data_IF_229272887062
#
_entry.id   IF_229272887062
#
_cell.length_a   1.000
_cell.length_b   1.000
_cell.length_c   1.000
_cell.angle_alpha   90.00
_cell.angle_beta   90.00
_cell.angle_gamma   90.00
#
_symmetry.space_group_name_H-M   'P 1'
#
loop_
_entity.id
_entity.type
_entity.pdbx_description
1 polymer ?
2 polymer ?
3 polymer ?
4 water ?
#
# COMPACT_ATOMS: atom_id res chain seq x y z
N UNK A 1 21.22 13.27 -16.05
CA UNK A 1 21.31 11.99 -15.28
C UNK A 1 20.27 10.98 -15.76
N UNK A 2 20.44 10.54 -17.00
CA UNK A 2 19.54 9.58 -17.63
C UNK A 2 18.14 9.48 -17.03
N UNK A 3 17.22 10.24 -17.63
CA UNK A 3 15.82 10.27 -17.23
C UNK A 3 15.05 9.25 -18.04
N UNK A 4 14.25 8.44 -17.37
CA UNK A 4 13.46 7.44 -18.05
C UNK A 4 11.99 7.88 -17.99
N UNK A 5 11.22 7.58 -19.03
CA UNK A 5 9.83 8.01 -19.07
C UNK A 5 8.78 6.96 -19.47
N UNK A 6 7.92 6.60 -18.52
CA UNK A 6 6.85 5.63 -18.79
C UNK A 6 5.61 6.39 -19.26
N UNK A 7 4.91 5.87 -20.23
CA UNK A 7 3.81 6.59 -20.88
C UNK A 7 2.46 6.49 -20.22
N UNK A 8 1.59 5.55 -20.57
CA UNK A 8 0.28 5.56 -19.89
C UNK A 8 0.42 5.56 -18.39
N UNK A 9 0.32 6.69 -17.70
CA UNK A 9 0.42 6.71 -16.26
C UNK A 9 -0.51 5.68 -15.68
N UNK A 10 -1.60 5.43 -16.41
CA UNK A 10 -2.61 4.48 -15.97
C UNK A 10 -3.44 3.98 -17.15
N UNK A 11 -4.00 2.79 -16.99
CA UNK A 11 -4.81 2.21 -18.03
C UNK A 11 -5.84 1.28 -17.44
N UNK A 12 -6.97 1.16 -18.13
CA UNK A 12 -8.03 0.26 -17.74
C UNK A 12 -8.08 -0.70 -18.91
N UNK A 13 -8.23 -1.98 -18.63
CA UNK A 13 -8.27 -2.96 -19.71
C UNK A 13 -9.12 -4.17 -19.36
N UNK A 14 -9.85 -4.68 -20.36
CA UNK A 14 -10.68 -5.86 -20.18
C UNK A 14 -9.76 -7.07 -20.12
N UNK A 15 -10.33 -8.27 -20.16
CA UNK A 15 -9.51 -9.49 -20.13
C UNK A 15 -9.32 -10.05 -21.54
N UNK A 16 -8.12 -10.52 -21.84
CA UNK A 16 -7.82 -11.07 -23.15
C UNK A 16 -7.30 -9.99 -24.09
N UNK A 17 -7.30 -8.75 -23.61
CA UNK A 17 -6.85 -7.61 -24.40
C UNK A 17 -5.35 -7.56 -24.51
N UNK A 18 -4.85 -6.75 -25.43
CA UNK A 18 -3.42 -6.62 -25.67
C UNK A 18 -2.82 -5.33 -25.14
N UNK A 19 -2.25 -5.39 -23.96
CA UNK A 19 -1.64 -4.23 -23.34
C UNK A 19 -0.30 -3.93 -23.98
N UNK A 20 0.14 -2.68 -23.81
CA UNK A 20 1.42 -2.25 -24.34
C UNK A 20 1.84 -0.93 -23.68
N UNK A 21 2.79 -1.03 -22.77
CA UNK A 21 3.33 0.10 -22.04
C UNK A 21 4.57 0.58 -22.80
N UNK A 22 5.10 1.75 -22.47
CA UNK A 22 6.30 2.23 -23.14
C UNK A 22 7.21 2.96 -22.17
N UNK A 23 8.50 2.75 -22.32
CA UNK A 23 9.47 3.37 -21.45
C UNK A 23 10.51 4.02 -22.35
N UNK A 24 11.00 5.20 -21.98
CA UNK A 24 12.00 5.89 -22.81
C UNK A 24 13.19 6.43 -22.04
N UNK A 25 14.38 6.24 -22.60
CA UNK A 25 15.60 6.72 -21.99
C UNK A 25 15.85 8.13 -22.53
N UNK A 26 16.62 8.93 -21.78
CA UNK A 26 16.93 10.28 -22.20
C UNK A 26 18.19 10.27 -23.07
N UNK A 27 19.19 9.50 -22.64
CA UNK A 27 20.42 9.36 -23.39
C UNK A 27 20.76 7.87 -23.41
N UNK A 28 21.08 7.37 -24.55
CA UNK A 28 21.39 5.96 -24.82
C UNK A 28 21.96 5.17 -23.64
N UNK A 29 21.06 4.23 -23.23
CA UNK A 29 21.18 3.25 -22.14
C UNK A 29 21.44 1.87 -22.70
N UNK A 30 21.47 1.72 -24.02
CA UNK A 30 21.73 0.42 -24.60
C UNK A 30 20.58 -0.53 -24.41
N UNK A 31 20.85 -1.73 -23.95
CA UNK A 31 19.80 -2.72 -23.73
C UNK A 31 19.74 -3.14 -22.27
N UNK A 32 20.14 -2.23 -21.38
CA UNK A 32 20.14 -2.49 -19.95
C UNK A 32 18.90 -1.93 -19.23
N UNK A 33 17.72 -2.23 -19.79
CA UNK A 33 16.45 -1.80 -19.23
C UNK A 33 15.66 -3.02 -18.76
N UNK A 34 15.13 -2.93 -17.54
CA UNK A 34 14.36 -4.04 -16.97
C UNK A 34 13.01 -3.61 -16.39
N UNK A 35 12.01 -4.49 -16.52
CA UNK A 35 10.65 -4.26 -16.02
C UNK A 35 10.30 -4.96 -14.69
N UNK A 36 9.69 -4.23 -13.77
CA UNK A 36 9.28 -4.80 -12.48
C UNK A 36 7.75 -4.71 -12.30
N UNK A 37 7.21 -5.60 -11.47
CA UNK A 37 5.78 -5.63 -11.19
C UNK A 37 5.52 -5.46 -9.69
N UNK A 38 4.67 -4.48 -9.35
CA UNK A 38 4.38 -4.23 -7.94
C UNK A 38 2.88 -4.29 -7.59
N UNK A 39 2.51 -5.36 -6.90
CA UNK A 39 1.15 -5.56 -6.48
C UNK A 39 0.94 -4.92 -5.10
N UNK A 40 -0.32 -4.77 -4.68
CA UNK A 40 -0.67 -4.18 -3.39
C UNK A 40 0.02 -4.83 -2.19
N UNK A 41 0.83 -4.05 -1.50
CA UNK A 41 1.55 -4.52 -0.33
C UNK A 41 2.46 -5.70 -0.64
N UNK A 42 3.29 -5.54 -1.65
CA UNK A 42 4.23 -6.56 -2.06
C UNK A 42 5.44 -5.84 -2.64
N UNK A 43 6.58 -6.53 -2.63
CA UNK A 43 7.81 -5.97 -3.17
C UNK A 43 7.81 -6.18 -4.67
N UNK A 44 8.46 -5.29 -5.41
CA UNK A 44 8.49 -5.47 -6.86
C UNK A 44 9.02 -6.87 -7.16
N UNK A 45 8.81 -7.31 -8.39
CA UNK A 45 9.24 -8.61 -8.84
C UNK A 45 9.83 -8.41 -10.23
N UNK A 46 11.05 -8.89 -10.46
CA UNK A 46 11.65 -8.72 -11.78
C UNK A 46 10.78 -9.43 -12.82
N UNK A 47 10.64 -8.83 -13.99
CA UNK A 47 9.83 -9.42 -15.05
C UNK A 47 10.68 -9.66 -16.31
N UNK A 48 11.39 -8.64 -16.74
CA UNK A 48 12.24 -8.71 -17.92
C UNK A 48 13.56 -7.98 -17.62
N UNK A 49 14.68 -8.59 -17.96
CA UNK A 49 15.97 -7.92 -17.76
C UNK A 49 16.65 -7.95 -19.12
N UNK A 50 17.61 -7.06 -19.33
CA UNK A 50 18.27 -7.04 -20.62
C UNK A 50 17.33 -6.60 -21.71
N UNK A 51 16.37 -5.75 -21.36
CA UNK A 51 15.42 -5.22 -22.32
C UNK A 51 14.55 -6.24 -23.03
N UNK A 52 15.02 -7.49 -23.16
CA UNK A 52 14.22 -8.48 -23.89
C UNK A 52 14.07 -9.84 -23.22
N UNK A 53 14.87 -10.08 -22.19
CA UNK A 53 14.83 -11.36 -21.51
C UNK A 53 13.87 -11.49 -20.33
N UNK A 54 13.02 -12.51 -20.42
CA UNK A 54 12.04 -12.83 -19.39
C UNK A 54 12.78 -13.51 -18.23
N UNK A 55 12.23 -13.45 -17.04
CA UNK A 55 12.88 -14.08 -15.90
C UNK A 55 12.31 -15.48 -15.62
N UNK A 56 12.48 -15.98 -14.40
CA UNK A 56 11.98 -17.30 -14.04
C UNK A 56 10.61 -17.20 -13.39
N UNK A 57 9.77 -18.19 -13.67
CA UNK A 57 8.44 -18.20 -13.11
C UNK A 57 7.56 -17.14 -13.74
N UNK A 58 8.14 -16.33 -14.61
CA UNK A 58 7.39 -15.28 -15.28
C UNK A 58 6.65 -15.88 -16.47
N UNK A 59 5.31 -15.83 -16.43
CA UNK A 59 4.46 -16.37 -17.48
C UNK A 59 4.68 -15.76 -18.86
N UNK A 60 4.56 -16.60 -19.87
CA UNK A 60 4.71 -16.25 -21.28
C UNK A 60 4.05 -14.97 -21.73
N UNK A 61 2.89 -14.66 -21.15
CA UNK A 61 2.16 -13.47 -21.54
C UNK A 61 2.93 -12.16 -21.38
N UNK A 62 4.16 -12.24 -20.89
CA UNK A 62 4.99 -11.05 -20.73
C UNK A 62 6.23 -11.13 -21.62
N UNK A 63 6.36 -10.18 -22.53
CA UNK A 63 7.50 -10.14 -23.44
C UNK A 63 7.97 -8.71 -23.65
N UNK A 64 9.28 -8.53 -23.81
CA UNK A 64 9.81 -7.20 -24.02
C UNK A 64 10.81 -7.08 -25.17
N UNK A 65 10.74 -5.96 -25.88
CA UNK A 65 11.65 -5.64 -26.98
C UNK A 65 12.16 -4.25 -26.66
N UNK A 66 13.00 -3.72 -27.54
CA UNK A 66 13.54 -2.38 -27.32
C UNK A 66 15.04 -2.35 -27.22
N UNK A 67 15.62 -1.21 -27.57
CA UNK A 67 17.07 -1.01 -27.52
C UNK A 67 17.40 0.48 -27.48
N UNK A 68 18.47 0.80 -26.75
CA UNK A 68 18.96 2.16 -26.59
C UNK A 68 17.90 3.24 -26.77
N UNK A 69 17.28 3.66 -25.68
CA UNK A 69 16.24 4.70 -25.68
C UNK A 69 14.78 4.21 -25.68
N UNK A 70 14.36 3.52 -26.73
CA UNK A 70 12.96 3.04 -26.80
C UNK A 70 12.71 1.60 -26.38
N UNK A 71 11.98 1.44 -25.27
CA UNK A 71 11.65 0.14 -24.72
C UNK A 71 10.13 -0.02 -24.56
N UNK A 72 9.64 -1.26 -24.65
CA UNK A 72 8.22 -1.55 -24.51
C UNK A 72 8.00 -2.86 -23.76
N UNK A 73 6.75 -3.13 -23.39
CA UNK A 73 6.40 -4.36 -22.67
C UNK A 73 5.01 -4.79 -23.12
N UNK A 74 4.80 -6.08 -23.37
CA UNK A 74 3.48 -6.53 -23.81
C UNK A 74 2.86 -7.58 -22.90
N UNK A 75 1.58 -7.71 -23.04
CA UNK A 75 0.74 -8.67 -22.33
C UNK A 75 -0.22 -9.14 -23.40
N UNK A 76 -0.12 -10.39 -23.82
CA UNK A 76 -1.01 -10.89 -24.87
C UNK A 76 -2.45 -10.87 -24.37
N UNK A 77 -2.66 -11.38 -23.17
CA UNK A 77 -3.99 -11.36 -22.60
C UNK A 77 -3.87 -10.91 -21.14
N UNK A 78 -4.49 -9.80 -20.83
CA UNK A 78 -4.45 -9.27 -19.47
C UNK A 78 -5.33 -10.17 -18.62
N UNK A 79 -4.83 -10.58 -17.47
CA UNK A 79 -5.66 -11.39 -16.60
C UNK A 79 -5.96 -10.57 -15.37
N UNK A 80 -6.91 -11.03 -14.57
CA UNK A 80 -7.28 -10.29 -13.38
C UNK A 80 -6.06 -10.10 -12.49
N UNK A 81 -5.25 -11.15 -12.43
CA UNK A 81 -4.05 -11.18 -11.62
C UNK A 81 -3.00 -10.17 -12.07
N UNK A 82 -3.11 -9.68 -13.30
CA UNK A 82 -2.14 -8.74 -13.85
C UNK A 82 -2.41 -7.32 -13.41
N UNK A 83 -2.91 -7.18 -12.19
CA UNK A 83 -3.21 -5.86 -11.66
C UNK A 83 -2.09 -5.43 -10.77
N UNK A 84 -1.44 -4.32 -11.12
CA UNK A 84 -0.34 -3.78 -10.33
C UNK A 84 0.36 -2.64 -11.05
N UNK A 85 1.33 -2.02 -10.38
CA UNK A 85 2.08 -0.92 -10.97
C UNK A 85 3.25 -1.55 -11.73
N UNK A 86 3.60 -0.95 -12.86
CA UNK A 86 4.71 -1.48 -13.64
C UNK A 86 5.79 -0.42 -13.77
N UNK A 87 6.98 -0.72 -13.24
CA UNK A 87 8.11 0.18 -13.32
C UNK A 87 9.15 -0.33 -14.30
N UNK A 88 10.14 0.50 -14.57
CA UNK A 88 11.24 0.14 -15.44
C UNK A 88 12.40 0.94 -14.93
N UNK A 89 13.62 0.51 -15.26
CA UNK A 89 14.79 1.23 -14.82
C UNK A 89 15.99 0.84 -15.65
N UNK A 90 16.94 1.77 -15.77
CA UNK A 90 18.13 1.50 -16.51
C UNK A 90 19.20 1.19 -15.52
N UNK A 91 20.05 0.23 -15.89
CA UNK A 91 21.15 -0.18 -15.04
C UNK A 91 22.44 -0.01 -15.85
N UNK A 92 22.56 1.15 -16.48
CA UNK A 92 23.71 1.52 -17.28
C UNK A 92 24.59 2.43 -16.42
N UNK A 93 24.21 3.70 -16.28
CA UNK A 93 24.96 4.65 -15.44
C UNK A 93 24.54 4.41 -14.02
N UNK A 94 23.95 5.41 -13.38
CA UNK A 94 23.46 5.24 -12.03
C UNK A 94 22.02 4.81 -12.17
N UNK A 95 21.61 3.75 -11.45
CA UNK A 95 20.24 3.26 -11.52
C UNK A 95 19.19 4.32 -11.23
N UNK A 96 18.31 4.56 -12.20
CA UNK A 96 17.21 5.53 -12.07
C UNK A 96 15.95 4.87 -12.60
N UNK A 97 14.87 4.92 -11.83
CA UNK A 97 13.63 4.30 -12.25
C UNK A 97 12.68 5.21 -13.00
N UNK A 98 11.70 4.58 -13.64
CA UNK A 98 10.70 5.33 -14.38
C UNK A 98 9.67 5.84 -13.40
N UNK A 99 8.50 6.24 -13.92
CA UNK A 99 7.44 6.77 -13.08
C UNK A 99 6.35 5.78 -12.73
N UNK A 100 6.45 4.59 -13.31
CA UNK A 100 5.47 3.56 -13.04
C UNK A 100 4.16 3.79 -13.75
N UNK A 101 3.64 2.74 -14.35
CA UNK A 101 2.37 2.80 -15.04
C UNK A 101 1.44 1.93 -14.23
N UNK A 102 0.39 2.53 -13.67
CA UNK A 102 -0.57 1.77 -12.90
C UNK A 102 -1.64 1.23 -13.85
N UNK A 103 -1.73 -0.10 -13.94
CA UNK A 103 -2.67 -0.76 -14.83
C UNK A 103 -3.86 -1.43 -14.13
N UNK A 104 -5.07 -0.88 -14.32
CA UNK A 104 -6.30 -1.41 -13.71
C UNK A 104 -7.22 -2.14 -14.71
N UNK A 105 -7.99 -3.11 -14.21
CA UNK A 105 -8.89 -3.93 -15.04
C UNK A 105 -10.30 -3.37 -15.25
N UNK A 106 -10.72 -3.32 -16.52
CA UNK A 106 -12.05 -2.84 -16.91
C UNK A 106 -13.11 -3.94 -16.84
N UNK A 107 -13.94 -3.89 -15.81
CA UNK A 107 -15.02 -4.87 -15.64
C UNK A 107 -16.31 -4.13 -15.90
N UNK A 108 -17.45 -4.75 -15.62
CA UNK A 108 -18.73 -4.11 -15.85
C UNK A 108 -19.26 -3.36 -14.65
N UNK A 109 -20.29 -2.55 -14.86
CA UNK A 109 -20.87 -1.78 -13.77
C UNK A 109 -21.35 -2.66 -12.62
N UNK A 110 -21.23 -2.12 -11.41
CA UNK A 110 -21.63 -2.84 -10.21
C UNK A 110 -21.89 -1.82 -9.11
N UNK A 111 -23.12 -1.79 -8.60
CA UNK A 111 -23.52 -0.85 -7.56
C UNK A 111 -23.00 -1.26 -6.19
N UNK A 112 -22.57 -0.27 -5.40
CA UNK A 112 -22.02 -0.51 -4.06
C UNK A 112 -23.05 -1.10 -3.11
N UNK A 113 -22.57 -1.58 -1.98
CA UNK A 113 -23.42 -2.16 -0.96
C UNK A 113 -23.07 -1.39 0.30
N UNK A 114 -23.89 -0.39 0.61
CA UNK A 114 -23.70 0.49 1.75
C UNK A 114 -24.20 -0.05 3.08
N UNK A 115 -23.51 0.32 4.14
CA UNK A 115 -23.86 -0.11 5.49
C UNK A 115 -23.28 0.87 6.50
N UNK A 116 -24.14 1.68 7.09
CA UNK A 116 -23.77 2.68 8.07
C UNK A 116 -23.86 2.15 9.51
N UNK A 117 -22.80 2.36 10.29
CA UNK A 117 -22.75 1.94 11.69
C UNK A 117 -22.76 3.10 12.70
N UNK A 118 -23.54 2.96 13.77
CA UNK A 118 -23.64 3.98 14.81
C UNK A 118 -22.38 3.93 15.65
N UNK A 119 -21.95 5.09 16.20
CA UNK A 119 -20.74 5.16 17.03
C UNK A 119 -20.82 4.31 18.30
N UNK A 120 -19.86 3.40 18.43
CA UNK A 120 -19.76 2.47 19.56
C UNK A 120 -19.86 3.13 20.92
N UNK A 121 -20.51 2.41 21.83
CA UNK A 121 -20.72 2.88 23.19
C UNK A 121 -19.48 3.38 23.90
N UNK A 122 -18.46 2.52 24.00
CA UNK A 122 -17.22 2.90 24.67
C UNK A 122 -16.60 4.17 24.12
N UNK A 123 -16.59 4.32 22.80
CA UNK A 123 -16.00 5.50 22.20
C UNK A 123 -16.64 6.77 22.73
N UNK A 124 -17.95 6.76 22.91
CA UNK A 124 -18.65 7.94 23.43
C UNK A 124 -18.05 8.27 24.79
N UNK A 125 -18.04 7.29 25.68
CA UNK A 125 -17.49 7.45 27.01
C UNK A 125 -16.09 8.05 26.87
N UNK A 126 -15.37 7.58 25.86
CA UNK A 126 -14.02 8.03 25.57
C UNK A 126 -14.00 9.49 25.09
N UNK A 127 -15.19 10.09 25.00
CA UNK A 127 -15.31 11.48 24.57
C UNK A 127 -15.74 11.76 23.14
N UNK A 128 -15.20 10.98 22.20
CA UNK A 128 -15.55 11.18 20.80
C UNK A 128 -16.77 10.42 20.32
N UNK A 129 -16.95 10.36 19.01
CA UNK A 129 -18.10 9.65 18.46
C UNK A 129 -18.03 9.64 16.93
N UNK A 130 -17.80 8.46 16.36
CA UNK A 130 -17.70 8.35 14.91
C UNK A 130 -18.76 7.49 14.26
N UNK A 131 -19.40 8.06 13.24
CA UNK A 131 -20.41 7.34 12.49
C UNK A 131 -19.64 6.85 11.27
N UNK A 132 -19.62 5.54 11.09
CA UNK A 132 -18.92 4.94 9.97
C UNK A 132 -19.92 4.56 8.90
N UNK A 133 -19.43 4.39 7.68
CA UNK A 133 -20.29 4.01 6.58
C UNK A 133 -19.47 3.39 5.46
N UNK A 134 -19.74 2.12 5.18
CA UNK A 134 -19.01 1.39 4.15
C UNK A 134 -19.76 1.33 2.83
N UNK A 135 -19.05 1.54 1.75
CA UNK A 135 -19.56 1.43 0.40
C UNK A 135 -18.73 0.31 -0.19
N UNK A 136 -19.23 -0.92 -0.19
CA UNK A 136 -18.46 -2.05 -0.70
C UNK A 136 -18.78 -2.58 -2.08
N UNK A 137 -17.76 -3.21 -2.66
CA UNK A 137 -17.79 -3.88 -3.96
C UNK A 137 -18.46 -3.21 -5.17
N UNK A 138 -18.00 -2.01 -5.55
CA UNK A 138 -18.61 -1.31 -6.69
C UNK A 138 -17.64 -1.02 -7.82
N UNK A 139 -18.17 -0.55 -8.93
CA UNK A 139 -17.36 -0.20 -10.10
C UNK A 139 -18.25 0.53 -11.08
N UNK A 140 -17.73 1.60 -11.72
CA UNK A 140 -16.40 2.18 -11.60
C UNK A 140 -16.05 2.93 -10.31
N UNK A 141 -14.75 3.18 -10.12
CA UNK A 141 -14.19 3.85 -8.95
C UNK A 141 -14.93 5.11 -8.55
N UNK A 142 -15.41 5.87 -9.54
CA UNK A 142 -16.12 7.12 -9.29
C UNK A 142 -17.40 7.06 -8.47
N UNK A 143 -17.30 7.52 -7.23
CA UNK A 143 -18.44 7.54 -6.32
C UNK A 143 -18.35 8.82 -5.52
N UNK A 144 -19.50 9.33 -5.10
CA UNK A 144 -19.52 10.53 -4.30
C UNK A 144 -20.38 10.24 -3.06
N UNK A 145 -19.78 10.30 -1.88
CA UNK A 145 -20.52 10.04 -0.64
C UNK A 145 -20.74 11.36 0.04
N UNK A 146 -21.96 11.55 0.54
CA UNK A 146 -22.34 12.78 1.20
C UNK A 146 -23.05 12.54 2.53
N UNK A 147 -22.49 13.08 3.61
CA UNK A 147 -23.12 12.93 4.92
C UNK A 147 -24.12 14.06 5.16
N UNK A 148 -25.18 13.76 5.91
CA UNK A 148 -26.20 14.74 6.24
C UNK A 148 -26.79 14.47 7.62
N UNK A 149 -26.28 15.15 8.65
CA UNK A 149 -26.81 14.95 10.00
C UNK A 149 -28.06 15.82 10.15
N UNK A 150 -29.21 15.19 10.34
CA UNK A 150 -30.49 15.89 10.46
C UNK A 150 -30.80 16.72 9.22
N UNK A 151 -30.68 16.12 8.04
CA UNK A 151 -31.00 16.85 6.84
C UNK A 151 -29.94 17.77 6.27
N UNK A 152 -29.13 18.40 7.12
CA UNK A 152 -28.06 19.29 6.63
C UNK A 152 -26.74 18.57 6.32
N UNK A 153 -26.12 18.97 5.22
CA UNK A 153 -24.86 18.39 4.75
C UNK A 153 -23.65 18.73 5.64
N UNK A 154 -22.88 17.72 6.04
CA UNK A 154 -21.69 17.90 6.86
C UNK A 154 -20.45 17.56 6.05
N UNK A 155 -19.63 18.55 5.74
CA UNK A 155 -18.43 18.28 4.97
C UNK A 155 -17.17 18.41 5.82
N UNK A 156 -17.37 18.75 7.10
CA UNK A 156 -16.26 18.92 8.01
C UNK A 156 -16.17 17.78 9.03
N UNK A 157 -15.04 17.09 9.00
CA UNK A 157 -14.82 15.98 9.91
C UNK A 157 -14.79 14.65 9.19
N UNK A 158 -15.23 14.64 7.93
CA UNK A 158 -15.28 13.42 7.13
C UNK A 158 -13.91 12.99 6.61
N UNK A 159 -13.62 11.70 6.66
CA UNK A 159 -12.34 11.15 6.17
C UNK A 159 -12.62 9.92 5.31
N UNK A 160 -12.26 10.01 4.03
CA UNK A 160 -12.51 8.91 3.11
C UNK A 160 -11.25 8.16 2.74
N UNK A 161 -11.42 6.85 2.58
CA UNK A 161 -10.34 5.94 2.22
C UNK A 161 -10.89 4.95 1.21
N UNK A 162 -10.09 4.61 0.21
CA UNK A 162 -10.51 3.68 -0.82
C UNK A 162 -9.54 2.54 -0.90
N UNK A 163 -9.94 1.44 -1.53
CA UNK A 163 -9.03 0.31 -1.65
C UNK A 163 -8.55 0.16 -3.09
N UNK A 164 -7.45 -0.57 -3.23
CA UNK A 164 -6.88 -0.80 -4.55
C UNK A 164 -7.84 -1.77 -5.22
N UNK A 165 -7.85 -1.75 -6.54
CA UNK A 165 -8.75 -2.60 -7.28
C UNK A 165 -8.69 -4.09 -6.95
N UNK A 166 -9.23 -4.88 -7.87
CA UNK A 166 -9.33 -6.35 -7.84
C UNK A 166 -10.14 -6.98 -6.74
N UNK A 167 -9.47 -7.80 -5.92
CA UNK A 167 -10.11 -8.54 -4.84
C UNK A 167 -10.75 -9.75 -5.49
N UNK A 168 -10.09 -10.28 -6.53
CA UNK A 168 -10.54 -11.44 -7.28
C UNK A 168 -11.79 -11.17 -8.13
N UNK A 169 -12.35 -9.96 -8.02
CA UNK A 169 -13.53 -9.60 -8.78
C UNK A 169 -13.33 -8.27 -9.49
N UNK A 170 -12.18 -7.65 -9.29
CA UNK A 170 -11.86 -6.39 -9.94
C UNK A 170 -12.75 -5.19 -9.57
N UNK A 171 -13.19 -5.11 -8.31
CA UNK A 171 -14.02 -3.99 -7.88
C UNK A 171 -13.31 -3.17 -6.81
N UNK A 172 -13.92 -2.07 -6.40
CA UNK A 172 -13.35 -1.23 -5.35
C UNK A 172 -14.28 -1.20 -4.14
N UNK A 173 -13.84 -0.53 -3.07
CA UNK A 173 -14.61 -0.41 -1.83
C UNK A 173 -14.17 0.82 -1.09
N UNK A 174 -15.10 1.72 -0.87
CA UNK A 174 -14.79 2.94 -0.16
C UNK A 174 -15.28 2.88 1.26
N UNK A 175 -14.90 3.88 2.04
CA UNK A 175 -15.30 3.96 3.42
C UNK A 175 -15.26 5.41 3.86
N UNK A 176 -16.36 5.91 4.39
CA UNK A 176 -16.36 7.28 4.86
C UNK A 176 -16.57 7.26 6.38
N UNK A 177 -15.94 8.19 7.07
CA UNK A 177 -16.05 8.26 8.52
C UNK A 177 -16.24 9.69 8.99
N UNK A 178 -17.41 9.98 9.55
CA UNK A 178 -17.70 11.32 10.06
C UNK A 178 -17.39 11.32 11.57
N UNK A 179 -16.51 12.22 11.99
CA UNK A 179 -16.13 12.28 13.39
C UNK A 179 -16.59 13.53 14.13
N UNK A 180 -17.49 13.33 15.09
CA UNK A 180 -18.05 14.40 15.89
C UNK A 180 -17.62 14.31 17.36
N UNK A 181 -17.92 15.34 18.12
CA UNK A 181 -17.69 15.37 19.55
C UNK A 181 -18.92 14.68 20.09
N UNK A 182 -18.86 14.07 21.27
CA UNK A 182 -20.08 13.41 21.76
C UNK A 182 -21.30 14.33 21.84
N UNK A 183 -21.15 15.41 22.59
CA UNK A 183 -22.21 16.39 22.76
C UNK A 183 -22.95 16.60 21.47
N UNK A 184 -22.21 17.05 20.46
CA UNK A 184 -22.79 17.33 19.15
C UNK A 184 -23.55 16.14 18.60
N UNK A 185 -23.00 14.94 18.78
CA UNK A 185 -23.68 13.74 18.30
C UNK A 185 -24.96 13.55 19.10
N UNK A 186 -24.90 13.87 20.39
CA UNK A 186 -26.04 13.73 21.25
C UNK A 186 -27.16 14.78 21.12
N UNK A 187 -26.99 15.75 20.22
CA UNK A 187 -28.03 16.75 20.05
C UNK A 187 -28.63 16.74 18.66
N UNK A 188 -28.50 15.60 17.98
CA UNK A 188 -29.05 15.45 16.64
C UNK A 188 -29.69 14.08 16.51
N UNK A 189 -30.51 13.89 15.47
CA UNK A 189 -31.20 12.62 15.32
C UNK A 189 -30.77 11.69 14.18
N UNK A 190 -31.25 11.96 12.98
CA UNK A 190 -30.92 11.15 11.81
C UNK A 190 -29.49 11.36 11.32
N UNK A 191 -28.77 10.26 11.11
CA UNK A 191 -27.41 10.32 10.58
C UNK A 191 -27.42 9.50 9.29
N UNK A 192 -27.54 10.20 8.16
CA UNK A 192 -27.60 9.52 6.88
C UNK A 192 -26.35 9.72 6.04
N UNK A 193 -26.01 8.67 5.30
CA UNK A 193 -24.86 8.61 4.40
C UNK A 193 -25.43 8.45 2.99
N UNK A 194 -25.03 9.32 2.07
CA UNK A 194 -25.63 9.29 0.75
C UNK A 194 -24.69 9.10 -0.43
N UNK A 195 -24.54 7.84 -0.86
CA UNK A 195 -23.67 7.51 -1.97
C UNK A 195 -24.41 7.69 -3.28
N UNK A 196 -23.76 8.36 -4.22
CA UNK A 196 -24.32 8.61 -5.54
C UNK A 196 -23.36 8.08 -6.61
N UNK A 197 -23.61 6.83 -6.99
CA UNK A 197 -22.82 6.08 -7.97
C UNK A 197 -23.54 6.16 -9.32
N UNK A 198 -22.89 5.74 -10.40
CA UNK A 198 -23.53 5.79 -11.72
C UNK A 198 -24.40 4.59 -12.06
N UNK A 199 -24.39 3.56 -11.21
CA UNK A 199 -25.21 2.39 -11.44
C UNK A 199 -26.43 2.61 -10.56
N UNK A 200 -26.96 3.83 -10.60
CA UNK A 200 -28.12 4.20 -9.79
C UNK A 200 -28.63 5.60 -10.15
N UNK A 201 -29.76 5.63 -10.84
CA UNK A 201 -30.39 6.88 -11.26
C UNK A 201 -30.59 7.86 -10.12
N UNK A 202 -30.87 7.32 -8.94
CA UNK A 202 -31.07 8.14 -7.76
C UNK A 202 -30.03 7.67 -6.78
N UNK A 203 -29.77 8.45 -5.73
CA UNK A 203 -28.76 7.97 -4.79
C UNK A 203 -29.27 6.99 -3.75
N UNK A 204 -28.37 6.09 -3.37
CA UNK A 204 -28.58 5.06 -2.37
C UNK A 204 -28.34 5.75 -1.03
N UNK A 205 -29.34 5.80 -0.17
CA UNK A 205 -29.16 6.46 1.12
C UNK A 205 -29.46 5.61 2.34
N UNK A 206 -28.44 5.26 3.11
CA UNK A 206 -28.66 4.48 4.32
C UNK A 206 -28.71 5.49 5.44
N UNK A 207 -29.41 5.17 6.51
CA UNK A 207 -29.54 6.10 7.62
C UNK A 207 -29.95 5.45 8.92
N UNK A 208 -29.74 6.17 10.01
CA UNK A 208 -30.13 5.66 11.32
C UNK A 208 -30.49 6.84 12.23
N UNK A 209 -31.48 6.63 13.09
CA UNK A 209 -31.92 7.66 14.01
C UNK A 209 -31.36 7.38 15.40
N UNK A 210 -30.74 8.40 15.99
CA UNK A 210 -30.12 8.27 17.29
C UNK A 210 -31.09 7.82 18.39
N UNK A 211 -32.36 7.63 18.03
CA UNK A 211 -33.39 7.19 18.96
C UNK A 211 -34.07 5.88 18.56
N UNK A 212 -33.38 4.74 18.63
CA UNK A 212 -34.04 3.45 18.46
C UNK A 212 -33.22 2.34 19.13
N UNK A 213 -33.00 2.48 20.46
CA UNK A 213 -32.29 1.50 21.29
C UNK A 213 -30.94 1.12 20.70
N UNK B 1 17.02 -20.52 -1.47
CA UNK B 1 17.26 -19.38 -2.40
C UNK B 1 17.81 -18.19 -1.62
N UNK B 2 17.88 -17.04 -2.30
CA UNK B 2 18.36 -15.80 -1.70
C UNK B 2 17.20 -15.18 -0.92
N UNK B 3 17.43 -14.85 0.36
CA UNK B 3 16.36 -14.27 1.17
C UNK B 3 16.79 -13.04 1.98
N UNK B 4 16.61 -11.85 1.39
CA UNK B 4 16.96 -10.61 2.06
C UNK B 4 15.86 -10.19 3.02
N UNK B 5 16.26 -9.55 4.13
CA UNK B 5 15.32 -9.10 5.14
C UNK B 5 15.85 -7.92 5.95
N UNK B 6 15.31 -6.73 5.68
CA UNK B 6 15.75 -5.54 6.39
C UNK B 6 15.02 -5.34 7.71
N UNK B 7 15.71 -4.68 8.63
CA UNK B 7 15.19 -4.38 9.96
C UNK B 7 15.74 -3.03 10.43
N UNK B 8 15.27 -2.56 11.57
CA UNK B 8 15.77 -1.29 12.07
C UNK B 8 14.69 -0.31 12.47
N UNK B 9 15.06 0.93 12.84
CA UNK B 9 14.15 2.00 13.25
C UNK B 9 12.91 2.14 12.35
N UNK B 10 11.79 2.49 12.98
CA UNK B 10 10.55 2.65 12.24
C UNK B 10 10.20 4.12 12.14
N UNK B 11 10.33 4.82 13.26
CA UNK B 11 10.02 6.23 13.33
C UNK B 11 11.20 6.97 13.98
N UNK B 12 11.74 7.98 13.28
CA UNK B 12 12.87 8.77 13.79
C UNK B 12 12.71 10.27 13.57
N UNK B 13 13.13 11.05 14.56
CA UNK B 13 13.03 12.50 14.53
C UNK B 13 13.87 13.15 13.44
N UNK B 14 13.57 14.42 13.10
CA UNK B 14 14.33 15.10 12.06
C UNK B 14 15.72 15.56 12.50
N UNK B 15 16.60 15.78 11.53
CA UNK B 15 17.98 16.20 11.76
C UNK B 15 18.82 15.05 12.32
N UNK B 16 18.14 13.96 12.67
CA UNK B 16 18.82 12.81 13.22
C UNK B 16 19.34 11.93 12.08
N UNK B 17 20.01 10.84 12.43
CA UNK B 17 20.56 9.95 11.43
C UNK B 17 19.84 8.61 11.47
N UNK B 18 19.50 8.09 10.30
CA UNK B 18 18.79 6.83 10.19
C UNK B 18 19.82 5.71 10.03
N UNK B 19 19.42 4.49 10.38
CA UNK B 19 20.32 3.35 10.24
C UNK B 19 19.59 2.01 10.12
N UNK B 20 19.41 1.55 8.88
CA UNK B 20 18.76 0.26 8.65
C UNK B 20 19.80 -0.86 8.65
N UNK B 21 19.32 -2.10 8.53
CA UNK B 21 20.19 -3.27 8.54
C UNK B 21 19.61 -4.40 7.70
N UNK B 22 20.22 -4.69 6.57
CA UNK B 22 19.72 -5.79 5.74
C UNK B 22 20.51 -7.09 5.99
N UNK B 23 19.80 -8.14 6.39
CA UNK B 23 20.40 -9.44 6.66
C UNK B 23 20.02 -10.44 5.59
N UNK B 24 21.01 -10.99 4.88
CA UNK B 24 20.78 -11.96 3.81
C UNK B 24 21.08 -13.44 4.15
N UNK B 25 20.20 -14.32 3.64
CA UNK B 25 20.28 -15.76 3.88
C UNK B 25 20.33 -16.60 2.60
N UNK B 26 21.35 -17.43 2.47
CA UNK B 26 21.44 -18.29 1.30
C UNK B 26 22.33 -17.82 0.17
N UNK B 27 23.44 -17.17 0.52
CA UNK B 27 24.42 -16.66 -0.45
C UNK B 27 25.32 -15.65 0.23
N UNK B 28 26.62 -15.91 0.22
CA UNK B 28 27.55 -15.00 0.87
C UNK B 28 27.60 -13.65 0.12
N UNK B 29 27.57 -12.54 0.86
CA UNK B 29 27.61 -11.20 0.24
C UNK B 29 29.02 -10.80 -0.13
N UNK B 30 29.89 -11.80 -0.24
CA UNK B 30 31.30 -11.57 -0.62
C UNK B 30 31.72 -12.36 -1.87
N UNK B 31 30.80 -13.15 -2.42
CA UNK B 31 31.11 -13.91 -3.63
C UNK B 31 30.15 -13.50 -4.74
N UNK B 32 30.59 -12.57 -5.58
CA UNK B 32 29.79 -12.06 -6.70
C UNK B 32 28.52 -11.30 -6.29
N UNK B 33 28.14 -10.31 -7.09
CA UNK B 33 26.89 -9.52 -6.97
C UNK B 33 26.97 -8.20 -6.23
N UNK B 34 26.09 -7.29 -6.69
CA UNK B 34 25.93 -5.95 -6.13
C UNK B 34 24.84 -6.01 -5.08
N UNK B 35 25.10 -5.43 -3.92
CA UNK B 35 24.12 -5.43 -2.84
C UNK B 35 23.58 -4.03 -2.58
N UNK B 36 22.36 -3.78 -3.07
CA UNK B 36 21.74 -2.43 -3.03
C UNK B 36 20.78 -2.06 -1.88
N UNK B 37 20.51 -0.74 -1.83
CA UNK B 37 19.56 -0.13 -0.91
C UNK B 37 18.71 0.75 -1.83
N UNK B 38 17.43 0.42 -1.95
CA UNK B 38 16.50 1.17 -2.79
C UNK B 38 15.33 1.66 -1.93
N UNK B 39 14.84 2.87 -2.19
CA UNK B 39 13.73 3.35 -1.40
C UNK B 39 12.52 3.72 -2.24
N UNK B 40 11.34 3.48 -1.68
CA UNK B 40 10.08 3.78 -2.37
C UNK B 40 9.25 4.75 -1.57
N UNK B 41 9.14 5.95 -2.10
CA UNK B 41 8.36 6.99 -1.46
C UNK B 41 6.88 6.68 -1.50
N UNK B 42 6.09 7.38 -0.68
CA UNK B 42 4.66 7.09 -0.71
C UNK B 42 4.15 7.23 -2.14
N UNK B 43 3.25 6.33 -2.53
CA UNK B 43 2.72 6.37 -3.88
C UNK B 43 3.63 5.63 -4.84
N UNK B 44 3.88 6.24 -5.97
CA UNK B 44 4.72 5.68 -6.98
C UNK B 44 5.89 6.56 -7.19
N UNK B 45 7.03 6.01 -7.00
CA UNK B 45 8.31 6.65 -7.29
C UNK B 45 9.44 5.71 -6.92
N UNK B 46 10.32 5.11 -7.73
CA UNK B 46 11.42 4.38 -6.94
C UNK B 46 12.79 5.08 -6.96
N UNK B 47 13.64 5.06 -5.87
CA UNK B 47 14.93 5.73 -5.87
C UNK B 47 16.04 4.78 -5.39
N UNK B 48 17.00 4.51 -6.27
CA UNK B 48 18.15 3.65 -5.94
C UNK B 48 19.08 4.55 -5.15
N UNK B 49 19.38 4.17 -3.91
CA UNK B 49 20.23 5.00 -3.09
C UNK B 49 21.69 4.70 -3.25
N UNK B 50 22.02 3.44 -3.55
CA UNK B 50 23.40 3.04 -3.70
C UNK B 50 23.65 1.57 -3.42
N UNK B 51 24.92 1.16 -3.44
CA UNK B 51 25.24 -0.23 -3.18
C UNK B 51 26.65 -0.46 -2.67
N UNK B 52 26.84 -1.58 -2.05
CA UNK B 52 28.07 -2.09 -1.51
C UNK B 52 28.38 -3.26 -2.40
N UNK B 53 29.53 -3.21 -3.07
CA UNK B 53 29.96 -4.26 -4.00
C UNK B 53 30.55 -5.48 -3.31
N UNK B 54 30.75 -6.51 -4.11
CA UNK B 54 31.31 -7.76 -3.62
C UNK B 54 32.67 -7.48 -2.97
N UNK B 55 33.52 -6.75 -3.67
CA UNK B 55 34.81 -6.43 -3.12
C UNK B 55 34.65 -5.53 -1.91
N UNK B 56 33.51 -4.85 -1.84
CA UNK B 56 33.28 -3.96 -0.73
C UNK B 56 33.46 -2.51 -1.12
N UNK B 57 33.31 -2.23 -2.41
CA UNK B 57 33.42 -0.86 -2.91
C UNK B 57 32.03 -0.26 -2.80
N UNK B 58 31.92 1.05 -2.98
CA UNK B 58 30.64 1.70 -2.86
C UNK B 58 30.33 2.72 -3.93
N UNK B 59 29.10 2.69 -4.42
CA UNK B 59 28.67 3.62 -5.43
C UNK B 59 27.33 4.19 -4.99
N UNK B 60 27.35 5.43 -4.48
CA UNK B 60 26.14 6.07 -4.01
C UNK B 60 25.46 6.91 -5.09
N UNK B 61 24.25 7.37 -4.80
CA UNK B 61 23.52 8.20 -5.72
C UNK B 61 24.15 9.60 -5.64
N UNK B 62 24.59 10.16 -6.78
CA UNK B 62 25.21 11.48 -6.80
C UNK B 62 24.50 12.58 -6.00
N UNK B 63 23.26 12.34 -5.58
CA UNK B 63 22.51 13.32 -4.80
C UNK B 63 22.47 13.06 -3.29
N UNK B 64 22.50 11.79 -2.87
CA UNK B 64 22.51 11.43 -1.45
C UNK B 64 23.94 11.11 -1.01
N UNK B 65 24.87 11.21 -1.96
CA UNK B 65 26.28 10.92 -1.75
C UNK B 65 26.94 11.66 -0.59
N UNK B 66 26.47 12.86 -0.29
CA UNK B 66 27.05 13.63 0.81
C UNK B 66 26.43 13.26 2.17
N UNK B 67 25.35 12.48 2.15
CA UNK B 67 24.68 12.12 3.38
C UNK B 67 24.66 10.66 3.76
N UNK B 68 24.87 9.76 2.81
CA UNK B 68 24.78 8.34 3.14
C UNK B 68 26.06 7.55 3.19
N UNK B 69 25.99 6.42 3.89
CA UNK B 69 27.12 5.56 4.08
C UNK B 69 26.64 4.11 4.13
N UNK B 70 27.10 3.29 3.20
CA UNK B 70 26.72 1.88 3.13
C UNK B 70 27.91 0.98 3.50
N UNK B 71 27.91 0.43 4.70
CA UNK B 71 28.99 -0.44 5.15
C UNK B 71 28.50 -1.91 5.31
N UNK B 72 29.43 -2.84 5.59
CA UNK B 72 29.02 -4.24 5.76
C UNK B 72 29.69 -4.96 6.91
N UNK B 73 29.17 -6.14 7.18
CA UNK B 73 29.69 -7.00 8.24
C UNK B 73 29.71 -8.36 7.57
N UNK B 74 30.80 -8.61 6.87
CA UNK B 74 31.03 -9.85 6.12
C UNK B 74 30.91 -11.15 6.90
N UNK B 75 31.08 -11.10 8.21
CA UNK B 75 30.98 -12.29 9.05
C UNK B 75 29.53 -12.62 9.45
N UNK B 76 28.70 -11.59 9.57
CA UNK B 76 27.29 -11.75 9.92
C UNK B 76 26.46 -11.85 8.65
N UNK B 77 27.12 -11.52 7.53
CA UNK B 77 26.52 -11.56 6.20
C UNK B 77 25.41 -10.54 6.12
N UNK B 78 25.73 -9.30 6.49
CA UNK B 78 24.75 -8.21 6.46
C UNK B 78 25.45 -6.93 6.09
N UNK B 79 24.79 -6.13 5.29
CA UNK B 79 25.31 -4.80 4.96
C UNK B 79 24.29 -3.84 5.53
N UNK B 80 24.73 -2.65 5.91
CA UNK B 80 23.85 -1.67 6.52
C UNK B 80 23.81 -0.30 5.82
N UNK B 81 22.64 0.34 5.88
CA UNK B 81 22.47 1.67 5.31
C UNK B 81 22.49 2.69 6.44
N UNK B 82 23.04 3.87 6.13
CA UNK B 82 23.11 4.94 7.10
C UNK B 82 22.77 6.25 6.43
N UNK B 83 21.61 6.81 6.77
CA UNK B 83 21.14 8.08 6.22
C UNK B 83 21.21 9.17 7.28
N UNK B 84 22.12 10.12 7.09
CA UNK B 84 22.29 11.20 8.05
C UNK B 84 21.47 12.44 7.70
N UNK B 85 21.24 13.29 8.69
CA UNK B 85 20.47 14.53 8.50
C UNK B 85 19.16 14.20 7.80
N UNK B 86 18.33 13.37 8.42
CA UNK B 86 17.06 12.99 7.82
C UNK B 86 16.03 14.11 7.86
N UNK B 87 15.68 14.57 6.68
CA UNK B 87 14.68 15.61 6.51
C UNK B 87 13.37 14.85 6.46
N UNK B 88 12.25 15.55 6.60
CA UNK B 88 10.97 14.88 6.56
C UNK B 88 10.64 14.35 5.16
N UNK B 89 11.36 14.82 4.14
CA UNK B 89 11.13 14.36 2.77
C UNK B 89 11.69 12.95 2.61
N UNK B 90 12.62 12.59 3.48
CA UNK B 90 13.23 11.27 3.43
C UNK B 90 12.35 10.11 3.89
N UNK B 91 11.17 10.39 4.46
CA UNK B 91 10.34 9.27 4.91
C UNK B 91 9.85 8.51 3.68
N UNK B 92 9.98 7.20 3.75
CA UNK B 92 9.59 6.29 2.69
C UNK B 92 9.82 4.88 3.19
N UNK B 93 9.60 3.89 2.33
CA UNK B 93 9.82 2.50 2.72
C UNK B 93 11.11 2.05 2.03
N UNK B 94 12.01 1.47 2.82
CA UNK B 94 13.32 1.02 2.35
C UNK B 94 13.50 -0.45 2.05
N UNK B 95 14.22 -0.73 0.98
CA UNK B 95 14.51 -2.11 0.58
C UNK B 95 15.98 -2.27 0.31
N UNK B 96 16.45 -3.48 0.51
CA UNK B 96 17.80 -3.90 0.20
C UNK B 96 17.59 -4.90 -0.91
N UNK B 97 18.45 -4.92 -1.92
CA UNK B 97 18.26 -5.84 -3.03
C UNK B 97 19.53 -6.29 -3.75
N UNK B 98 19.45 -7.48 -4.33
CA UNK B 98 20.55 -8.05 -5.09
C UNK B 98 20.57 -7.47 -6.49
N UNK B 99 21.76 -7.11 -6.96
CA UNK B 99 21.86 -6.54 -8.28
C UNK B 99 22.89 -7.13 -9.19
N UNK B 100 22.44 -7.69 -10.31
CA UNK B 100 23.32 -8.28 -11.29
C UNK B 100 22.70 -7.96 -12.64
N UNK B 101 21.75 -8.80 -13.03
CA UNK B 101 20.98 -8.64 -14.29
C UNK B 101 19.65 -7.99 -13.90
N UNK B 102 19.73 -6.73 -13.49
CA UNK B 102 18.57 -5.99 -13.03
C UNK B 102 18.53 -6.20 -11.54
N UNK B 103 17.44 -5.83 -10.90
CA UNK B 103 17.32 -6.09 -9.48
C UNK B 103 16.45 -7.33 -9.39
N UNK B 104 17.03 -8.40 -8.87
CA UNK B 104 16.36 -9.69 -8.80
C UNK B 104 15.60 -10.06 -7.52
N UNK B 105 16.32 -10.10 -6.40
CA UNK B 105 15.71 -10.47 -5.12
C UNK B 105 15.55 -9.24 -4.23
N UNK B 106 14.31 -8.84 -4.01
CA UNK B 106 14.01 -7.67 -3.18
C UNK B 106 13.61 -8.10 -1.78
N UNK B 107 13.89 -7.25 -0.81
CA UNK B 107 13.50 -7.56 0.55
C UNK B 107 12.06 -7.12 0.85
N UNK B 108 11.47 -7.62 1.93
CA UNK B 108 10.10 -7.27 2.28
C UNK B 108 9.90 -5.76 2.31
N UNK B 109 10.96 -5.04 2.65
CA UNK B 109 10.90 -3.59 2.73
C UNK B 109 10.29 -3.08 4.03
N UNK B 110 11.09 -2.38 4.81
CA UNK B 110 10.61 -1.83 6.08
C UNK B 110 10.35 -0.34 5.93
N UNK B 111 9.20 0.09 6.42
CA UNK B 111 8.81 1.50 6.33
C UNK B 111 9.43 2.36 7.44
N UNK B 112 9.95 3.54 7.05
CA UNK B 112 10.57 4.45 8.00
C UNK B 112 9.88 5.81 7.92
N UNK B 113 9.44 6.31 9.08
CA UNK B 113 8.76 7.59 9.18
C UNK B 113 9.62 8.65 9.88
N UNK B 114 9.77 9.80 9.24
CA UNK B 114 10.54 10.90 9.83
C UNK B 114 9.57 11.96 10.31
N UNK B 115 9.20 11.91 11.58
CA UNK B 115 8.27 12.88 12.15
C UNK B 115 8.70 13.34 13.55
N UNK B 116 8.31 14.57 13.89
CA UNK B 116 8.63 15.13 15.19
C UNK B 116 7.63 14.59 16.20
N UNK B 117 6.60 13.90 15.69
CA UNK B 117 5.54 13.29 16.49
C UNK B 117 6.04 12.23 17.46
N UNK B 118 5.11 11.59 18.17
CA UNK B 118 5.45 10.56 19.13
C UNK B 118 4.62 9.30 18.93
N UNK B 119 5.13 8.17 19.40
CA UNK B 119 4.42 6.92 19.26
C UNK B 119 3.24 6.84 20.20
N UNK B 120 2.05 6.78 19.62
CA UNK B 120 0.82 6.68 20.38
C UNK B 120 0.07 5.43 19.89
N UNK B 121 -0.25 4.50 20.81
CA UNK B 121 -0.96 3.28 20.46
C UNK B 121 -2.40 3.61 20.04
N UNK B 122 -3.02 2.72 19.23
CA UNK B 122 -4.38 2.87 18.72
C UNK B 122 -5.55 2.60 19.66
N UNK B 123 -6.67 3.20 19.32
CA UNK B 123 -7.90 3.03 20.06
C UNK B 123 -8.73 2.20 19.09
N UNK B 124 -8.99 0.95 19.45
CA UNK B 124 -9.75 0.07 18.58
C UNK B 124 -11.18 0.01 19.05
N UNK B 125 -12.09 0.31 18.16
CA UNK B 125 -13.51 0.32 18.46
C UNK B 125 -14.25 -0.65 17.54
N UNK B 126 -15.16 -1.46 18.10
CA UNK B 126 -15.93 -2.43 17.33
C UNK B 126 -17.19 -1.82 16.72
N UNK B 127 -17.41 -2.07 15.43
CA UNK B 127 -18.58 -1.53 14.74
C UNK B 127 -19.68 -2.58 14.48
N UNK B 128 -20.72 -2.56 15.31
CA UNK B 128 -21.84 -3.49 15.17
C UNK B 128 -23.06 -2.77 14.60
N UNK B 129 -23.91 -3.50 13.86
CA UNK B 129 -25.11 -2.94 13.25
C UNK B 129 -26.24 -2.79 14.28
N UNK B 130 -27.04 -1.74 14.12
CA UNK B 130 -28.15 -1.49 15.01
C UNK B 130 -29.49 -1.52 14.31
N UNK B 131 -30.09 -2.71 14.21
CA UNK B 131 -31.40 -2.88 13.57
C UNK B 131 -31.85 -4.33 13.53
N UNK B 132 -32.47 -4.78 14.62
CA UNK B 132 -32.96 -6.15 14.72
C UNK B 132 -31.83 -7.15 14.57
N UNK B 133 -32.17 -8.32 14.01
CA UNK B 133 -31.19 -9.40 13.79
C UNK B 133 -30.62 -9.34 12.37
N UNK B 134 -30.02 -8.20 12.04
CA UNK B 134 -29.39 -7.95 10.73
C UNK B 134 -30.36 -7.44 9.67
N UNK B 135 -29.92 -7.51 8.41
CA UNK B 135 -30.74 -7.07 7.28
C UNK B 135 -31.23 -8.31 6.52
N UNK B 136 -30.40 -8.82 5.62
CA UNK B 136 -30.75 -10.00 4.82
C UNK B 136 -30.03 -11.23 5.35
N UNK B 137 -29.60 -12.10 4.46
CA UNK B 137 -28.89 -13.30 4.86
C UNK B 137 -27.40 -12.99 4.92
N UNK B 138 -27.09 -11.70 4.92
CA UNK B 138 -25.69 -11.24 4.97
C UNK B 138 -25.55 -10.09 5.98
N UNK B 139 -24.54 -10.21 6.83
CA UNK B 139 -24.25 -9.19 7.85
C UNK B 139 -22.82 -8.71 7.69
N UNK B 140 -22.66 -7.39 7.75
CA UNK B 140 -21.35 -6.77 7.62
C UNK B 140 -20.98 -6.12 8.95
N UNK B 141 -19.98 -6.67 9.62
CA UNK B 141 -19.52 -6.09 10.88
C UNK B 141 -18.25 -5.33 10.53
N UNK B 142 -17.80 -4.44 11.40
CA UNK B 142 -16.61 -3.69 11.08
C UNK B 142 -15.77 -3.30 12.27
N UNK B 143 -14.66 -2.63 12.00
CA UNK B 143 -13.77 -2.22 13.07
C UNK B 143 -12.97 -0.96 12.77
N UNK B 144 -13.08 0.00 13.68
CA UNK B 144 -12.42 1.29 13.60
C UNK B 144 -11.21 1.37 14.53
N UNK B 145 -10.02 1.45 13.94
CA UNK B 145 -8.76 1.55 14.68
C UNK B 145 -8.30 2.99 14.55
N UNK B 146 -8.66 3.85 15.49
CA UNK B 146 -8.27 5.25 15.34
C UNK B 146 -7.23 5.81 16.31
N UNK B 147 -6.56 6.86 15.84
CA UNK B 147 -5.55 7.55 16.62
C UNK B 147 -4.35 6.76 17.08
N UNK B 148 -3.40 6.54 16.16
CA UNK B 148 -2.19 5.81 16.49
C UNK B 148 -1.04 6.35 15.64
N UNK B 149 0.18 6.30 16.16
CA UNK B 149 1.34 6.78 15.40
C UNK B 149 2.56 5.92 15.71
N UNK B 150 3.25 5.44 14.67
CA UNK B 150 2.90 5.71 13.28
C UNK B 150 2.47 4.41 12.62
N UNK B 151 2.38 4.46 11.30
CA UNK B 151 2.02 3.30 10.51
C UNK B 151 3.15 2.30 10.70
N UNK B 152 2.87 0.99 10.54
CA UNK B 152 1.54 0.45 10.18
C UNK B 152 0.87 -0.29 11.33
N UNK B 153 -0.24 -0.91 11.00
CA UNK B 153 -1.01 -1.71 11.94
C UNK B 153 -1.44 -2.91 11.12
N UNK B 154 -1.73 -4.02 11.79
CA UNK B 154 -2.15 -5.22 11.09
C UNK B 154 -3.42 -5.72 11.73
N UNK B 155 -4.45 -5.87 10.90
CA UNK B 155 -5.74 -6.33 11.37
C UNK B 155 -6.08 -7.64 10.69
N UNK B 156 -6.71 -8.54 11.41
CA UNK B 156 -7.13 -9.82 10.87
C UNK B 156 -8.46 -10.11 11.54
N UNK B 157 -9.16 -11.14 11.08
CA UNK B 157 -10.44 -11.47 11.69
C UNK B 157 -10.53 -12.89 12.21
N UNK B 158 -10.72 -13.01 13.52
CA UNK B 158 -10.81 -14.31 14.19
C UNK B 158 -9.56 -15.14 13.98
N UNK B 159 -8.41 -14.49 14.11
CA UNK B 159 -7.10 -15.11 13.95
C UNK B 159 -6.80 -15.59 12.54
N UNK B 160 -7.60 -15.17 11.57
CA UNK B 160 -7.34 -15.59 10.20
C UNK B 160 -8.31 -16.59 9.62
N UNK B 161 -9.30 -17.01 10.40
CA UNK B 161 -10.30 -17.95 9.91
C UNK B 161 -11.12 -17.16 8.90
N UNK B 162 -11.59 -15.99 9.30
CA UNK B 162 -12.37 -15.11 8.42
C UNK B 162 -11.40 -14.52 7.42
N UNK B 163 -11.08 -15.27 6.38
CA UNK B 163 -10.14 -14.79 5.37
C UNK B 163 -10.80 -14.23 4.12
N UNK B 164 -12.11 -14.34 4.05
CA UNK B 164 -12.82 -13.82 2.88
C UNK B 164 -13.99 -12.94 3.33
N UNK B 165 -14.34 -11.97 2.48
CA UNK B 165 -15.41 -11.06 2.79
C UNK B 165 -14.81 -9.98 3.68
N UNK B 166 -13.49 -9.80 3.55
CA UNK B 166 -12.75 -8.82 4.34
C UNK B 166 -12.23 -7.66 3.49
N UNK B 167 -12.27 -6.45 4.07
CA UNK B 167 -11.81 -5.24 3.38
C UNK B 167 -11.11 -4.36 4.41
N UNK B 168 -9.82 -4.12 4.20
CA UNK B 168 -9.10 -3.25 5.13
C UNK B 168 -8.76 -1.97 4.38
N UNK B 169 -9.24 -0.86 4.92
CA UNK B 169 -9.03 0.43 4.29
C UNK B 169 -7.80 1.19 4.73
N UNK B 170 -7.09 1.75 3.75
CA UNK B 170 -5.88 2.54 3.93
C UNK B 170 -6.09 3.63 4.97
N UNK B 171 -5.06 3.86 5.77
CA UNK B 171 -5.14 4.88 6.80
C UNK B 171 -5.02 6.26 6.18
N UNK B 172 -5.59 7.25 6.88
CA UNK B 172 -5.53 8.62 6.46
C UNK B 172 -5.14 9.34 7.73
N UNK B 173 -4.22 10.28 7.61
CA UNK B 173 -3.70 11.04 8.73
C UNK B 173 -4.61 12.16 9.19
N UNK B 174 -5.08 12.03 10.43
CA UNK B 174 -5.98 12.97 11.06
C UNK B 174 -5.19 13.92 11.98
N UNK B 175 -4.47 14.86 11.35
CA UNK B 175 -3.66 15.85 12.06
C UNK B 175 -2.25 15.35 12.39
N UNK B 176 -2.08 14.66 13.51
CA UNK B 176 -0.77 14.15 13.89
C UNK B 176 -0.80 12.64 14.06
N UNK B 177 -1.94 12.04 13.71
CA UNK B 177 -2.07 10.59 13.81
C UNK B 177 -3.05 10.01 12.78
N UNK B 178 -2.99 8.69 12.61
CA UNK B 178 -3.83 8.00 11.63
C UNK B 178 -5.08 7.32 12.16
N UNK B 179 -5.94 6.98 11.21
CA UNK B 179 -7.19 6.27 11.47
C UNK B 179 -7.41 5.24 10.33
N UNK B 180 -7.75 4.04 10.73
CA UNK B 180 -7.99 2.94 9.80
C UNK B 180 -9.23 2.18 10.25
N UNK B 181 -9.88 1.52 9.30
CA UNK B 181 -11.07 0.75 9.60
C UNK B 181 -11.03 -0.45 8.70
N UNK B 182 -11.85 -1.44 9.00
CA UNK B 182 -11.90 -2.63 8.17
C UNK B 182 -13.21 -3.34 8.39
N UNK B 183 -13.90 -3.62 7.30
CA UNK B 183 -15.18 -4.31 7.34
C UNK B 183 -14.97 -5.80 7.05
N UNK B 184 -16.01 -6.58 7.33
CA UNK B 184 -15.99 -8.01 7.09
C UNK B 184 -17.43 -8.40 6.90
N UNK B 185 -17.70 -9.19 5.87
CA UNK B 185 -19.06 -9.61 5.60
C UNK B 185 -19.23 -11.12 5.76
N UNK B 186 -20.28 -11.49 6.48
CA UNK B 186 -20.59 -12.90 6.73
C UNK B 186 -22.10 -13.09 6.70
N UNK B 187 -22.56 -14.34 6.62
CA UNK B 187 -24.00 -14.62 6.59
C UNK B 187 -24.62 -14.37 7.96
N UNK B 188 -25.94 -14.10 7.97
CA UNK B 188 -26.66 -13.80 9.20
C UNK B 188 -26.75 -14.98 10.17
N UNK B 189 -26.47 -16.18 9.67
CA UNK B 189 -26.52 -17.38 10.50
C UNK B 189 -25.36 -17.54 11.49
N UNK B 190 -24.11 -17.41 11.01
CA UNK B 190 -22.99 -17.54 11.94
C UNK B 190 -22.56 -16.20 12.49
N UNK B 191 -23.52 -15.29 12.66
CA UNK B 191 -23.17 -13.98 13.16
C UNK B 191 -23.24 -13.91 14.68
N UNK B 192 -24.45 -14.08 15.26
CA UNK B 192 -24.48 -14.01 16.72
C UNK B 192 -24.16 -15.34 17.40
N UNK B 193 -24.37 -16.45 16.71
CA UNK B 193 -24.06 -17.75 17.30
C UNK B 193 -22.54 -17.83 17.39
N UNK B 194 -21.88 -17.89 16.23
CA UNK B 194 -20.44 -17.93 16.19
C UNK B 194 -20.05 -16.52 16.63
N UNK B 195 -18.86 -16.38 17.20
CA UNK B 195 -18.41 -15.08 17.67
C UNK B 195 -17.20 -14.60 16.87
N UNK B 196 -17.32 -13.42 16.27
CA UNK B 196 -16.24 -12.86 15.47
C UNK B 196 -15.48 -11.82 16.25
N UNK B 197 -14.18 -11.72 16.02
CA UNK B 197 -13.35 -10.78 16.75
C UNK B 197 -12.27 -10.14 15.88
N UNK B 198 -12.21 -8.81 15.87
CA UNK B 198 -11.18 -8.15 15.09
C UNK B 198 -9.96 -8.06 16.02
N UNK B 199 -8.79 -8.39 15.48
CA UNK B 199 -7.57 -8.36 16.28
C UNK B 199 -6.59 -7.41 15.59
N UNK B 200 -6.23 -6.34 16.27
CA UNK B 200 -5.31 -5.36 15.71
C UNK B 200 -3.94 -5.44 16.36
N UNK B 201 -2.92 -5.07 15.60
CA UNK B 201 -1.54 -5.07 16.09
C UNK B 201 -0.83 -3.82 15.62
N UNK B 202 -0.30 -3.06 16.57
CA UNK B 202 0.42 -1.86 16.22
C UNK B 202 1.88 -2.06 16.64
N UNK B 203 2.64 -2.83 15.87
CA UNK B 203 4.04 -3.14 16.10
C UNK B 203 4.86 -2.07 16.84
N UNK B 204 5.07 -0.93 16.20
CA UNK B 204 5.86 0.17 16.74
C UNK B 204 5.66 0.52 18.22
N UNK B 205 4.52 0.15 18.78
CA UNK B 205 4.21 0.46 20.17
C UNK B 205 4.05 -0.81 21.01
N UNK B 206 4.16 -1.96 20.35
CA UNK B 206 4.01 -3.28 20.96
C UNK B 206 2.66 -3.50 21.60
N UNK B 207 1.62 -3.05 20.90
CA UNK B 207 0.26 -3.19 21.40
C UNK B 207 -0.49 -4.17 20.50
N UNK B 208 -1.14 -5.13 21.13
CA UNK B 208 -1.91 -6.14 20.41
C UNK B 208 -3.29 -6.22 21.05
N UNK B 209 -4.32 -5.87 20.28
CA UNK B 209 -5.69 -5.88 20.79
C UNK B 209 -6.65 -6.81 20.09
N UNK B 210 -7.53 -7.41 20.88
CA UNK B 210 -8.55 -8.32 20.38
C UNK B 210 -9.90 -7.74 20.80
N UNK B 211 -10.54 -6.97 19.93
CA UNK B 211 -11.83 -6.42 20.25
C UNK B 211 -12.92 -7.32 19.65
N UNK B 212 -14.03 -7.53 20.39
CA UNK B 212 -15.15 -8.37 19.95
C UNK B 212 -16.33 -7.59 19.40
N UNK B 213 -17.01 -8.16 18.41
CA UNK B 213 -18.17 -7.50 17.80
C UNK B 213 -19.48 -7.99 18.42
N UNK B 214 -19.98 -7.21 19.37
CA UNK B 214 -21.23 -7.52 20.07
C UNK B 214 -22.42 -6.81 19.44
N UNK B 215 -23.57 -7.50 19.34
CA UNK B 215 -24.76 -6.88 18.74
C UNK B 215 -25.24 -5.72 19.60
N UNK B 216 -25.54 -4.59 18.96
CA UNK B 216 -26.01 -3.42 19.68
C UNK B 216 -27.40 -3.75 20.21
N UNK B 217 -27.77 -3.09 21.31
CA UNK B 217 -29.07 -3.32 21.96
C UNK B 217 -30.24 -3.56 21.01
N UNK B 218 -31.04 -4.56 21.38
CA UNK B 218 -32.24 -5.03 20.66
C UNK B 218 -31.97 -6.45 20.13
N UNK C 1 24.76 -6.06 -22.22
CA UNK C 1 25.20 -7.41 -21.76
C UNK C 1 24.71 -7.76 -20.36
N UNK C 2 23.51 -8.35 -20.30
CA UNK C 2 22.90 -8.79 -19.05
C UNK C 2 22.54 -7.73 -18.01
N UNK C 3 23.08 -6.52 -18.14
CA UNK C 3 22.80 -5.42 -17.19
C UNK C 3 23.83 -5.30 -16.07
N UNK C 4 25.09 -5.55 -16.38
CA UNK C 4 26.16 -5.48 -15.40
C UNK C 4 26.96 -4.17 -15.40
N UNK C 5 26.50 -3.13 -16.11
CA UNK C 5 27.33 -1.92 -16.05
C UNK C 5 27.32 -1.12 -14.77
N UNK C 6 26.16 -0.67 -14.36
CA UNK C 6 26.04 0.13 -13.15
C UNK C 6 26.77 -0.45 -11.94
N UNK C 7 27.02 -1.76 -11.97
CA UNK C 7 27.68 -2.45 -10.87
C UNK C 7 29.19 -2.63 -11.00
N UNK C 8 29.61 -3.61 -11.80
CA UNK C 8 31.04 -3.81 -11.98
C UNK C 8 31.63 -2.51 -12.48
N UNK C 9 32.55 -1.91 -11.71
CA UNK C 9 33.19 -0.64 -12.08
C UNK C 9 33.16 -0.40 -13.58
N UNK C 10 32.07 0.20 -14.04
CA UNK C 10 31.87 0.49 -15.46
C UNK C 10 31.19 1.83 -15.72
N UNK C 11 29.94 1.78 -16.19
CA UNK C 11 29.19 2.99 -16.51
C UNK C 11 28.78 3.83 -15.31
N UNK C 12 28.47 5.08 -15.61
CA UNK C 12 28.08 6.07 -14.62
C UNK C 12 27.86 7.37 -15.40
N UNK C 13 26.65 7.93 -15.32
CA UNK C 13 26.31 9.17 -16.05
C UNK C 13 27.42 10.22 -15.96
N UNK C 14 27.80 10.81 -17.12
CA UNK C 14 28.85 11.84 -17.26
C UNK C 14 28.67 13.09 -16.41
N UNK C 15 29.42 14.14 -16.76
CA UNK C 15 29.38 15.43 -16.08
C UNK C 15 30.00 15.41 -14.67
#
# INVERSE_FOLDING_TARGET
DIVLTQSPKSMSMSVGERVTLSCKASENVGTYVSWYQQKPEQSPKLLIYGASNRYTGVPDRFTGSGSATDFTLKISSVQAEDLADYHCGQTYSYPTFGGGTKLAIKRADAAPTVSIFPPSSEQLTAGGASVVCFLNNFYPKDINVKWKIDGSERQNGVANSWTAQDSADSTYSMSSTLTLTKDEYERHNSYTCEATHKTSTSPIVKSFNRNEC
QVALQESGPGLVKPSQSLSLTCTVTGYSITSDYAWNWIRQFPGNKLEWMGYIRNGGSTTYNPSLASRISITRDTSKNQFFLQLNSVTTEDTATYYCARGGTGFTYWGAGTLVTVSAAATTPPSVYPLAPGSAAAAAAMVTLGCLVKGYFPEPVTVTWNSGSLSSGVHTFPAVLQSALYTLSSSVTVPSSPRPSATVTCNVAHPASSTKVDKKIVPRDC
HQLDPAFGANSTNPD
#
